data_IF_629920466429
#
_entry.id   IF_629920466429
#
_cell.length_a   1.000
_cell.length_b   1.000
_cell.length_c   1.000
_cell.angle_alpha   90.00
_cell.angle_beta   90.00
_cell.angle_gamma   90.00
#
_symmetry.space_group_name_H-M   'P 1'
#
loop_
_entity.id
_entity.type
_entity.pdbx_description
1 polymer ?
#
# COMPACT_ATOMS: atom_id res chain seq x y z
N UNK A 1 -14.19 -3.30 11.65
CA UNK A 1 -14.48 -2.13 11.24
C UNK A 1 -14.46 -1.35 10.02
N UNK A 2 -13.29 -1.10 9.44
CA UNK A 2 -13.64 -0.77 7.75
C UNK A 2 -14.48 -1.24 7.49
N UNK A 3 -13.58 -2.34 6.89
CA UNK A 3 -14.35 -3.00 6.19
C UNK A 3 -15.99 -3.49 6.12
N UNK A 4 -16.72 -3.26 7.44
CA UNK A 4 -17.98 -3.50 7.74
C UNK A 4 -18.27 -2.19 6.93
N UNK A 5 -17.50 -0.96 7.25
CA UNK A 5 -18.69 0.72 6.94
C UNK A 5 -18.15 0.46 5.13
N UNK A 6 -17.13 -0.04 4.84
CA UNK A 6 -16.81 0.13 2.87
C UNK A 6 -17.85 -0.95 2.55
N UNK A 7 -18.02 -2.56 3.01
CA UNK A 7 -19.33 -2.94 2.61
C UNK A 7 -20.63 -2.50 2.36
N UNK A 8 -21.21 -1.32 3.21
CA UNK A 8 -21.93 -0.61 4.03
C UNK A 8 -22.06 0.70 2.77
N UNK A 9 -20.89 1.37 1.82
CA UNK A 9 -21.03 1.98 1.14
C UNK A 9 -20.27 3.45 1.41
N UNK A 10 -19.69 3.39 2.99
CA UNK A 10 -19.40 4.70 3.49
C UNK A 10 -18.16 4.60 2.52
N UNK A 11 -17.61 6.07 2.44
CA UNK A 11 -17.12 6.54 1.42
C UNK A 11 -15.16 6.30 2.38
N UNK A 12 -14.12 6.48 1.97
CA UNK A 12 -13.40 5.72 2.23
C UNK A 12 -12.60 7.12 3.82
N UNK A 13 -12.21 7.85 3.22
CA UNK A 13 -12.50 9.31 4.41
C UNK A 13 -13.28 9.19 5.28
N UNK A 14 -14.32 9.02 5.55
CA UNK A 14 -15.32 8.40 6.24
C UNK A 14 -15.35 7.22 7.04
N UNK A 15 -14.83 6.50 6.38
CA UNK A 15 -14.66 5.05 6.77
C UNK A 15 -13.35 4.93 7.93
N UNK A 16 -12.15 5.45 7.12
CA UNK A 16 -11.20 5.61 7.92
C UNK A 16 -11.32 6.48 9.40
N UNK A 17 -11.97 7.74 9.92
CA UNK A 17 -12.39 8.59 10.33
C UNK A 17 -13.33 8.26 11.66
N UNK A 18 -14.25 6.85 10.95
CA UNK A 18 -15.28 6.05 11.96
C UNK A 18 -14.19 5.11 12.43
N UNK A 19 -13.50 4.45 11.81
CA UNK A 19 -12.55 3.14 12.58
C UNK A 19 -11.50 3.66 13.55
N UNK A 20 -11.22 5.34 13.26
CA UNK A 20 -10.15 5.63 13.87
C UNK A 20 -11.15 6.07 15.88
N UNK A 21 -12.50 6.89 15.47
CA UNK A 21 -13.58 7.09 16.45
C UNK A 21 -13.57 5.96 17.45
N UNK A 22 -13.43 4.85 16.65
CA UNK A 22 -14.10 3.48 17.48
C UNK A 22 -12.98 3.02 17.86
N UNK A 23 -11.60 2.71 17.20
CA UNK A 23 -10.44 2.49 17.88
C UNK A 23 -10.03 3.27 19.23
N UNK A 24 -9.96 4.49 19.13
CA UNK A 24 -9.55 5.58 20.19
C UNK A 24 -10.80 5.35 21.12
N UNK A 25 -12.42 5.34 20.89
CA UNK A 25 -13.18 4.92 21.82
C UNK A 25 -12.84 3.55 22.67
N UNK A 26 -12.75 2.60 22.23
CA UNK A 26 -12.83 1.51 22.48
C UNK A 26 -11.24 1.20 23.53
N UNK A 27 -10.55 1.59 23.09
CA UNK A 27 -8.65 1.65 23.55
C UNK A 27 -8.15 3.07 24.66
N UNK A 28 -9.25 3.66 25.03
CA UNK A 28 -8.67 5.34 25.59
C UNK A 28 -7.60 5.97 25.20
N UNK A 29 -6.97 6.26 23.50
CA UNK A 29 -6.18 6.20 23.06
C UNK A 29 -4.97 5.53 23.25
N UNK A 30 -4.66 4.56 23.96
CA UNK A 30 -3.71 3.52 24.04
C UNK A 30 -3.24 2.90 23.22
N UNK A 31 -3.97 2.78 21.88
CA UNK A 31 -3.68 1.58 20.73
C UNK A 31 -3.41 2.13 19.48
N UNK A 32 -2.43 2.57 18.97
CA UNK A 32 -2.31 2.80 17.68
C UNK A 32 -2.26 1.70 16.48
N UNK A 33 -2.36 1.85 14.97
CA UNK A 33 -2.57 1.66 14.24
C UNK A 33 -2.59 2.12 12.65
N UNK A 34 -1.54 1.92 11.94
CA UNK A 34 -1.85 2.30 10.33
C UNK A 34 -2.76 1.83 9.30
N UNK A 35 -3.35 2.84 8.70
CA UNK A 35 -4.80 2.16 8.21
C UNK A 35 -4.47 2.88 6.75
N UNK A 36 -3.99 2.18 6.01
CA UNK A 36 -4.34 2.79 4.20
C UNK A 36 -5.66 1.89 3.88
N UNK A 37 -6.81 2.73 2.97
CA UNK A 37 -7.12 2.13 2.25
C UNK A 37 -7.53 2.83 0.67
N UNK A 38 -7.55 1.51 -0.31
CA UNK A 38 -7.27 1.88 -1.56
C UNK A 38 -8.99 1.25 -2.33
N UNK A 39 -9.56 2.77 -2.86
CA UNK A 39 -10.34 1.93 -3.47
C UNK A 39 -10.19 2.38 -5.31
N UNK A 40 -10.77 1.60 -5.88
CA UNK A 40 -11.08 1.89 -7.08
C UNK A 40 -12.49 1.70 -7.95
N UNK A 41 -12.77 3.28 -8.22
CA UNK A 41 -13.61 3.24 -9.26
C UNK A 41 -13.73 2.87 -10.23
N UNK A 42 -14.12 1.79 -10.78
CA UNK A 42 -13.80 1.50 -12.83
C UNK A 42 -14.60 2.14 -13.63
N UNK A 43 -16.12 2.97 -12.98
CA UNK A 43 -16.64 3.91 -13.54
C UNK A 43 -15.97 5.26 -14.03
N UNK A 44 -15.57 5.47 -13.14
CA UNK A 44 -15.03 6.91 -13.22
C UNK A 44 -13.84 7.13 -13.48
N UNK A 45 -13.28 5.98 -13.74
CA UNK A 45 -11.74 5.86 -13.56
C UNK A 45 -11.11 6.18 -12.59
N UNK A 46 -11.30 6.40 -11.53
CA UNK A 46 -10.73 6.81 -10.38
C UNK A 46 -9.66 6.05 -9.11
N UNK A 47 -8.94 6.26 -8.90
CA UNK A 47 -8.25 5.65 -7.46
C UNK A 47 -8.39 6.51 -6.51
N UNK A 48 -8.86 5.99 -5.18
CA UNK A 48 -8.74 7.13 -4.31
C UNK A 48 -8.20 6.27 -3.01
N UNK A 49 -7.31 7.00 -2.63
CA UNK A 49 -6.57 6.83 -1.69
C UNK A 49 -6.07 7.12 -0.04
N UNK A 50 -6.54 7.01 1.27
CA UNK A 50 -7.01 7.29 2.12
C UNK A 50 -5.98 6.90 3.12
N UNK A 51 -5.04 7.40 3.41
CA UNK A 51 -4.16 7.21 4.15
C UNK A 51 -3.57 7.45 5.80
N UNK A 52 -3.34 6.85 6.66
CA UNK A 52 -3.35 7.05 8.36
C UNK A 52 -2.10 6.15 8.34
N UNK A 53 -1.19 6.66 7.49
CA UNK A 53 0.22 6.17 8.06
C UNK A 53 2.02 7.20 7.88
N UNK A 54 2.89 6.64 8.92
CA UNK A 54 3.93 7.39 8.17
C UNK A 54 4.66 6.50 6.70
N UNK A 55 4.52 5.69 6.62
CA UNK A 55 5.14 4.99 5.03
C UNK A 55 4.27 5.80 3.86
N UNK A 56 5.26 6.66 3.26
CA UNK A 56 4.79 7.20 1.90
C UNK A 56 3.96 6.36 1.24
N UNK A 57 3.06 6.44 0.58
CA UNK A 57 3.01 5.67 -0.82
C UNK A 57 3.03 6.12 -2.14
N UNK A 58 3.54 5.02 -2.66
CA UNK A 58 4.51 5.62 -4.45
C UNK A 58 3.59 4.78 -5.25
N UNK A 59 3.30 6.33 -5.96
CA UNK A 59 2.61 6.17 -7.23
C UNK A 59 3.84 6.64 -8.69
N UNK A 60 3.89 5.51 -9.56
CA UNK A 60 4.71 5.45 -10.21
C UNK A 60 3.52 5.67 -11.83
N UNK A 61 4.04 5.81 -12.90
CA UNK A 61 3.27 6.27 -13.73
C UNK A 61 3.55 6.18 -15.23
N UNK A 62 5.20 5.97 -14.99
CA UNK A 62 6.28 5.96 -16.18
C UNK A 62 7.63 5.42 -15.37
N UNK A 63 8.34 5.18 -16.23
CA UNK A 63 10.00 5.19 -16.11
C UNK A 63 10.75 6.17 -15.00
N UNK A 64 10.16 7.34 -15.74
CA UNK A 64 10.47 8.38 -15.05
C UNK A 64 9.71 9.35 -14.14
N UNK A 65 8.19 8.92 -14.05
CA UNK A 65 7.59 9.89 -13.13
C UNK A 65 6.62 8.78 -11.73
N UNK A 66 7.74 9.09 -11.20
CA UNK A 66 7.29 8.70 -9.64
C UNK A 66 6.79 9.79 -8.74
N UNK A 67 5.60 9.66 -8.02
CA UNK A 67 5.35 10.76 -6.93
C UNK A 67 5.38 10.25 -5.78
N UNK A 68 5.71 10.53 -4.61
CA UNK A 68 5.36 9.99 -3.36
C UNK A 68 4.00 10.90 -3.04
N UNK A 69 3.10 10.38 -2.06
CA UNK A 69 2.44 11.29 -1.32
C UNK A 69 2.78 11.02 0.01
N UNK A 70 3.98 11.55 0.77
CA UNK A 70 4.47 11.39 1.94
C UNK A 70 3.82 12.58 2.66
N UNK A 71 2.90 13.27 2.28
CA UNK A 71 2.34 14.20 3.57
C UNK A 71 2.05 13.95 4.99
N UNK A 72 2.15 14.54 5.85
CA UNK A 72 1.92 13.93 7.10
C UNK A 72 0.77 13.47 7.80
N UNK A 73 0.67 12.02 8.04
CA UNK A 73 -0.87 10.84 8.26
C UNK A 73 -0.27 10.59 9.03
N UNK A 74 -1.03 10.96 10.53
CA UNK A 74 -0.70 9.94 11.88
C UNK A 74 -1.53 8.84 12.28
N UNK A 75 -1.48 7.83 12.28
CA UNK A 75 -1.98 6.64 12.80
C UNK A 75 -3.08 6.63 13.50
N UNK A 76 -4.39 6.12 13.23
CA UNK A 76 -5.75 5.65 13.78
C UNK A 76 -5.09 5.42 15.20
N UNK A 77 -6.41 6.16 16.24
CA UNK A 77 -6.20 5.10 17.62
C UNK A 77 -5.66 5.91 18.79
N UNK A 78 -5.00 6.60 18.40
CA UNK A 78 -3.74 7.62 19.66
C UNK A 78 -4.41 9.09 19.96
N UNK A 79 -4.22 9.86 18.46
CA UNK A 79 -4.55 11.51 18.98
C UNK A 79 -6.23 11.47 18.65
N UNK A 80 -6.75 12.49 19.33
CA UNK A 80 -8.40 13.38 18.96
C UNK A 80 -8.18 13.63 17.71
N UNK A 81 -9.22 13.31 17.27
CA UNK A 81 -9.31 14.23 15.76
C UNK A 81 -8.81 13.51 14.47
N UNK A 82 -8.19 12.64 14.53
CA UNK A 82 -6.81 11.74 13.84
C UNK A 82 -7.88 11.68 12.42
N UNK A 83 -7.57 12.93 11.23
CA UNK A 83 -7.63 12.88 9.79
C UNK A 83 -6.76 11.95 8.75
N UNK A 84 -7.42 10.74 8.25
CA UNK A 84 -6.42 10.41 6.94
C UNK A 84 -6.28 11.77 5.71
N UNK A 85 -4.89 11.71 5.46
CA UNK A 85 -4.73 12.44 4.12
C UNK A 85 -5.68 11.38 2.87
N UNK A 86 -6.50 12.59 1.51
CA UNK A 86 -6.88 12.12 1.06
C UNK A 86 -6.07 12.04 -0.33
N UNK A 87 -5.81 11.46 -1.12
CA UNK A 87 -5.34 11.43 -2.42
C UNK A 87 -6.54 10.59 -3.96
N UNK A 88 -7.17 11.51 -4.47
CA UNK A 88 -7.40 11.11 -5.44
C UNK A 88 -6.87 11.09 -7.21
N UNK A 89 -6.81 10.51 -7.63
CA UNK A 89 -5.82 9.81 -8.75
C UNK A 89 -6.41 9.28 -10.00
N UNK A 90 -6.28 10.09 -11.36
CA UNK A 90 -6.47 9.52 -12.50
C UNK A 90 -6.44 7.78 -12.57
N UNK A 91 -6.82 7.14 -13.33
CA UNK A 91 -6.59 6.03 -13.36
C UNK A 91 -5.55 6.12 -15.09
N UNK A 92 -4.42 5.65 -15.12
CA UNK A 92 -3.53 5.82 -16.06
C UNK A 92 -3.12 4.06 -16.79
N UNK A 93 -3.34 4.08 -17.81
CA UNK A 93 -2.33 2.27 -18.10
C UNK A 93 -1.06 2.47 -17.93
N UNK A 94 -0.39 1.48 -17.36
CA UNK A 94 0.82 1.58 -16.63
C UNK A 94 1.15 2.06 -15.22
N UNK A 95 -0.15 2.55 -14.32
CA UNK A 95 -0.30 3.46 -13.38
C UNK A 95 0.23 2.34 -12.20
N UNK A 96 1.05 2.66 -11.35
CA UNK A 96 1.11 1.12 -10.55
C UNK A 96 1.19 2.01 -8.80
N UNK A 97 0.61 2.00 -8.25
CA UNK A 97 0.62 2.57 -6.68
C UNK A 97 1.08 1.03 -5.50
N UNK A 98 1.85 1.27 -5.07
CA UNK A 98 2.98 0.44 -3.80
C UNK A 98 2.44 1.57 -2.88
N UNK A 99 1.68 0.49 -1.28
CA UNK A 99 1.88 0.39 0.20
C UNK A 99 2.97 -0.04 0.68
N UNK A 100 3.39 0.24 1.60
CA UNK A 100 4.22 -0.93 2.50
C UNK A 100 4.27 -0.54 3.52
N UNK A 101 4.47 -1.97 4.39
CA UNK A 101 4.36 -1.25 6.28
C UNK A 101 5.75 -0.83 6.36
N UNK A 102 5.89 -0.35 7.48
CA UNK A 102 7.24 0.03 8.38
C UNK A 102 8.46 -0.71 8.86
N UNK A 103 7.94 -2.18 8.63
CA UNK A 103 9.09 -3.29 8.56
C UNK A 103 10.10 -2.81 7.26
N UNK A 104 9.33 -2.87 6.26
CA UNK A 104 10.48 -2.28 4.44
C UNK A 104 10.59 -1.19 4.53
N UNK A 105 9.84 -0.06 5.48
CA UNK A 105 10.57 1.03 5.30
C UNK A 105 11.69 1.12 6.15
N UNK A 106 12.04 0.41 7.25
CA UNK A 106 13.46 0.25 8.21
C UNK A 106 14.37 -0.55 7.22
N UNK A 107 13.70 -1.27 6.44
CA UNK A 107 14.81 -2.35 6.28
C UNK A 107 16.18 -2.24 6.05
N UNK A 108 17.36 -2.97 6.76
CA UNK A 108 18.68 -2.25 6.90
C UNK A 108 18.72 -1.28 7.14
N UNK A 109 18.54 -0.32 8.46
CA UNK A 109 18.62 0.89 8.93
C UNK A 109 19.58 0.15 10.43
N UNK A 110 19.26 -1.02 10.79
CA UNK A 110 20.49 -1.53 11.94
C UNK A 110 21.47 -1.80 11.31
N UNK A 111 21.62 -2.28 10.15
CA UNK A 111 22.97 -2.97 9.40
C UNK A 111 23.92 -1.47 9.11
N UNK A 112 23.51 -0.16 8.90
CA UNK A 112 23.28 1.19 8.00
C UNK A 112 23.48 1.49 6.17
N UNK A 113 22.76 0.39 6.29
CA UNK A 113 21.77 0.54 5.25
C UNK A 113 20.97 -0.01 4.84
N UNK A 114 19.99 1.01 5.02
CA UNK A 114 18.50 1.74 4.74
C UNK A 114 18.34 1.39 3.14
N UNK A 115 17.18 0.62 3.20
CA UNK A 115 16.29 0.14 1.92
C UNK A 115 15.87 1.67 1.45
N UNK A 116 16.33 2.33 0.11
CA UNK A 116 15.32 3.68 -0.42
C UNK A 116 14.41 2.93 -1.08
N UNK A 117 13.76 2.54 -0.57
CA UNK A 117 12.31 2.41 -0.99
C UNK A 117 12.05 2.71 -2.25
N UNK A 118 11.90 4.20 -2.60
CA UNK A 118 11.31 4.59 -4.01
C UNK A 118 12.39 4.40 -4.95
N UNK A 119 13.53 4.38 -4.88
CA UNK A 119 14.85 4.15 -5.67
C UNK A 119 14.95 2.26 -6.20
N UNK A 120 14.29 1.72 -5.17
CA UNK A 120 14.08 0.21 -5.24
C UNK A 120 12.70 0.15 -6.52
N UNK A 121 11.79 1.02 -5.76
CA UNK A 121 10.20 0.42 -7.11
C UNK A 121 10.78 1.18 -8.47
N UNK A 122 11.17 2.36 -8.33
CA UNK A 122 11.75 3.04 -9.83
C UNK A 122 12.79 1.77 -10.63
N UNK A 123 13.57 1.25 -10.18
CA UNK A 123 14.72 -0.05 -10.56
C UNK A 123 13.34 -1.21 -11.10
N UNK A 124 12.60 -1.51 -10.18
CA UNK A 124 11.65 -2.75 -10.21
C UNK A 124 11.02 -2.12 -11.44
N UNK A 125 10.23 -1.24 -11.42
CA UNK A 125 9.23 -0.68 -12.78
C UNK A 125 10.02 -0.79 -13.53
N UNK A 126 11.21 -0.06 -14.05
CA UNK A 126 12.25 0.08 -15.75
C UNK A 126 12.46 -1.21 -15.60
N UNK A 127 12.40 -2.53 -14.76
CA UNK A 127 12.68 -3.75 -15.39
C UNK A 127 11.64 -4.49 -15.65
N UNK A 128 10.42 -4.13 -15.43
CA UNK A 128 9.35 -4.72 -15.47
C UNK A 128 8.21 -4.64 -16.38
N UNK A 129 7.92 -2.67 -16.39
CA UNK A 129 7.02 -2.11 -16.94
C UNK A 129 6.29 -2.63 -18.27
N UNK A 130 6.92 -3.75 -19.01
CA UNK A 130 5.99 -4.04 -20.38
C UNK A 130 5.77 -5.68 -19.78
N UNK A 131 5.69 -6.01 -18.76
CA UNK A 131 5.25 -7.28 -18.23
C UNK A 131 3.81 -6.99 -17.72
N UNK A 132 2.71 -8.27 -18.15
CA UNK A 132 1.65 -8.43 -18.46
C UNK A 132 1.01 -8.28 -17.19
N UNK A 133 1.52 -9.08 -15.78
CA UNK A 133 1.09 -8.70 -14.48
C UNK A 133 2.67 -7.92 -13.95
N UNK A 134 2.58 -6.44 -13.85
CA UNK A 134 3.93 -6.29 -13.07
C UNK A 134 3.51 -5.95 -11.69
N UNK A 135 2.51 -6.60 -11.32
CA UNK A 135 2.25 -5.57 -10.00
C UNK A 135 2.78 -6.75 -8.96
N UNK A 136 3.08 -8.26 -9.15
CA UNK A 136 3.75 -9.25 -8.30
C UNK A 136 5.14 -9.39 -8.56
N UNK A 137 5.41 -9.30 -9.71
CA UNK A 137 7.16 -8.81 -9.44
C UNK A 137 7.60 -7.92 -8.44
N UNK A 138 6.98 -6.67 -8.73
CA UNK A 138 7.00 -5.37 -8.20
C UNK A 138 7.63 -6.07 -6.61
N UNK A 139 5.85 -6.12 -6.06
CA UNK A 139 6.01 -6.47 -4.76
C UNK A 139 6.98 -7.60 -4.07
N UNK A 140 6.94 -8.73 -5.18
CA UNK A 140 7.95 -10.39 -4.51
C UNK A 140 9.43 -9.20 -4.29
N UNK A 141 9.92 -8.54 -5.34
CA UNK A 141 11.71 -8.00 -5.61
C UNK A 141 11.85 -6.83 -4.67
N UNK A 142 10.58 -5.81 -4.48
CA UNK A 142 10.75 -5.10 -2.72
C UNK A 142 10.35 -5.52 -1.21
N UNK A 143 9.91 -6.66 -1.46
CA UNK A 143 10.08 -7.91 -0.43
C UNK A 143 11.44 -8.19 -0.18
N UNK A 144 11.37 -9.04 -1.07
CA UNK A 144 12.83 -9.52 -1.25
C UNK A 144 14.41 -8.64 -0.82
N UNK A 145 14.02 -7.66 -1.59
CA UNK A 145 15.39 -6.60 -1.13
C UNK A 145 15.48 -5.92 0.17
N UNK A 146 14.13 -5.78 0.93
CA UNK A 146 13.81 -5.82 2.21
C UNK A 146 14.27 -7.13 2.96
N UNK A 147 14.16 -8.09 3.12
CA UNK A 147 14.60 -8.70 3.33
C UNK A 147 16.03 -9.75 3.38
N UNK A 148 16.71 -9.15 2.24
CA UNK A 148 18.01 -9.11 2.22
C UNK A 148 18.92 -7.94 2.94
N UNK A 149 17.96 -6.80 2.57
CA UNK A 149 19.01 -5.43 3.95
C UNK A 149 18.83 -6.07 5.26
N UNK A 150 18.07 -6.75 5.97
CA UNK A 150 18.13 -7.49 7.37
C UNK A 150 18.47 -9.00 7.40
N UNK A 151 19.24 -9.60 6.08
CA UNK A 151 19.92 -10.90 5.95
C UNK A 151 18.55 -11.75 6.48
N UNK A 152 17.21 -11.70 5.39
CA UNK A 152 16.16 -12.83 6.55
C UNK A 152 16.14 -12.68 7.60
N UNK A 153 16.17 -11.70 8.37
CA UNK A 153 15.74 -11.56 9.98
C UNK A 153 15.33 -10.40 10.04
N UNK A 154 13.75 -10.12 9.35
CA UNK A 154 13.13 -8.86 9.37
C UNK A 154 13.12 -8.47 11.58
N UNK A 155 12.88 -7.48 11.45
CA UNK A 155 12.53 -6.80 12.72
C UNK A 155 11.34 -6.49 13.29
N UNK A 156 10.06 -6.36 11.98
CA UNK A 156 8.95 -5.89 12.07
C UNK A 156 8.34 -6.57 10.85
N UNK A 157 7.16 -6.82 10.84
CA UNK A 157 6.05 -7.56 9.87
C UNK A 157 6.20 -6.68 8.70
N UNK A 158 6.80 -6.90 7.68
CA UNK A 158 6.98 -6.54 6.13
C UNK A 158 5.77 -7.70 5.05
N UNK A 159 5.00 -6.44 4.83
CA UNK A 159 4.03 -6.34 4.06
C UNK A 159 3.78 -5.22 2.73
N UNK A 160 3.74 -6.21 1.32
CA UNK A 160 3.83 -4.84 0.45
C UNK A 160 2.44 -5.27 -0.76
N UNK A 161 1.66 -4.35 -0.98
CA UNK A 161 0.36 -4.23 -1.70
C UNK A 161 0.64 -3.19 -2.39
N UNK A 162 0.67 -3.74 -4.20
CA UNK A 162 0.93 -3.38 -5.54
C UNK A 162 -0.39 -3.33 -6.03
N UNK A 163 -0.72 -2.32 -7.03
CA UNK A 163 -1.95 -2.17 -7.34
C UNK A 163 -1.45 -1.44 -8.89
N UNK A 164 -1.54 -2.21 -9.60
CA UNK A 164 -1.42 -1.98 -11.34
C UNK A 164 -2.25 -1.47 -12.22
N UNK A 165 -2.23 -0.70 -12.88
CA UNK A 165 -3.55 -0.69 -14.26
C UNK A 165 -2.93 -0.96 -15.50
N UNK A 166 -3.17 -2.60 -15.84
CA UNK A 166 -3.18 -2.90 -16.73
C UNK A 166 -3.60 -2.63 -18.27
N UNK A 167 -3.15 -2.51 -19.46
CA UNK A 167 -3.64 -2.22 -20.99
C UNK A 167 -4.77 -3.31 -21.18
N UNK A 168 -5.41 -2.83 -22.00
CA UNK A 168 -6.25 -3.49 -22.64
C UNK A 168 -6.35 -4.92 -22.70
N UNK A 169 -7.67 -5.44 -22.13
CA UNK A 169 -7.38 -6.97 -22.58
C UNK A 169 -8.97 -7.50 -24.08
N UNK A 170 -8.25 -7.92 -24.39
CA UNK A 170 -8.98 -8.28 -26.08
C UNK A 170 -10.63 -8.52 -26.05
N UNK A 171 -10.86 -8.44 -24.78
CA UNK A 171 -12.47 -8.21 -24.34
C UNK A 171 -12.48 -7.28 -23.35
N UNK A 172 -13.67 -6.96 -24.16
CA UNK A 172 -14.29 -5.70 -23.09
C UNK A 172 -14.74 -6.06 -21.01
N UNK A 173 -14.12 -7.23 -20.79
CA UNK A 173 -14.11 -7.64 -19.57
C UNK A 173 -13.45 -7.28 -18.47
N UNK A 174 -13.81 -6.68 -17.48
CA UNK A 174 -13.05 -5.59 -16.50
C UNK A 174 -12.68 -7.32 -15.37
N UNK A 175 -11.60 -7.57 -15.25
CA UNK A 175 -10.71 -8.26 -14.54
C UNK A 175 -10.24 -7.84 -13.15
N UNK A 176 -10.06 -8.57 -11.96
CA UNK A 176 -9.47 -8.19 -10.94
C UNK A 176 -9.03 -9.62 -10.29
N UNK A 177 -7.56 -8.87 -10.75
CA UNK A 177 -6.46 -10.65 -9.61
C UNK A 177 -6.14 -10.32 -8.74
N UNK A 178 -6.67 -11.23 -7.68
CA UNK A 178 -5.55 -11.00 -6.33
C UNK A 178 -5.10 -12.23 -5.86
N UNK A 179 -3.68 -12.55 -5.58
CA UNK A 179 -2.90 -13.91 -5.52
C UNK A 179 -1.90 -13.20 -3.93
N UNK A 180 -2.53 -14.64 -3.17
CA UNK A 180 -2.08 -14.62 -2.10
C UNK A 180 -0.67 -15.89 -1.63
N UNK A 181 0.23 -15.56 -1.89
CA UNK A 181 0.87 -16.76 -0.66
C UNK A 181 0.80 -17.18 0.64
N UNK A 182 -0.03 -18.62 0.64
CA UNK A 182 -0.40 -19.42 1.20
C UNK A 182 1.12 -20.12 1.90
N UNK A 183 1.18 -19.61 3.16
CA UNK A 183 2.99 -20.22 4.02
C UNK A 183 2.27 -22.04 4.02
N UNK A 184 3.52 -22.80 3.94
CA UNK A 184 2.80 -24.00 4.21
C UNK A 184 2.91 -24.19 5.54
N UNK A 185 1.25 -24.66 5.68
CA UNK A 185 1.10 -25.24 6.83
C UNK A 185 1.87 -26.01 7.66
N UNK A 186 2.41 -25.46 8.91
CA UNK A 186 3.17 -26.44 9.92
C UNK A 186 2.85 -27.39 9.81
N UNK A 187 3.17 -28.26 9.60
CA UNK A 187 3.32 -29.55 9.95
C UNK A 187 3.90 -30.07 11.25
N UNK A 188 2.86 -30.15 12.38
CA UNK A 188 3.76 -30.99 13.65
C UNK A 188 4.41 -31.91 13.56
#
# INVERSE_FOLDING_TARGET
KAVSLLADGVRDGAAARATHDYLYTHRGGKVSATLNIVSVDMVTGTLVLSRNSHCPVIVQTSPDGQHLLDAPAPPIGIHRATKPQIAELPLGIGMLVVIYTDGVQSAGERRGQPLDVPACVSALYRDHHQAQHIARPIADGLLDEAMQRDDGRPQDDMSVLVVAVAGEAPDEVRRLQVSFPIPPLYRP
#
